data_IF_941854353838
#
_entry.id   IF_941854353838
#
_cell.length_a   1.000
_cell.length_b   1.000
_cell.length_c   1.000
_cell.angle_alpha   90.00
_cell.angle_beta   90.00
_cell.angle_gamma   90.00
#
_symmetry.space_group_name_H-M   'P 1'
#
loop_
_entity.id
_entity.type
_entity.pdbx_description
1 polymer ?
#
# COMPACT_ATOMS: atom_id res chain seq x y z
N UNK A 1 6.71 14.48 2.58
CA UNK A 1 6.96 15.90 3.08
C UNK A 1 5.57 16.40 2.47
N UNK A 2 4.87 17.62 3.45
CA UNK A 2 3.79 18.01 3.25
C UNK A 2 3.92 19.37 2.27
N UNK A 3 3.10 19.28 1.35
CA UNK A 3 3.27 20.67 0.30
C UNK A 3 2.15 21.09 0.47
N UNK A 4 1.91 22.16 0.15
CA UNK A 4 1.28 23.48 0.27
C UNK A 4 0.52 24.03 -1.14
N UNK A 5 -0.66 24.33 -1.07
CA UNK A 5 -0.93 25.42 -2.67
C UNK A 5 -1.64 26.80 -2.16
N UNK A 6 -1.68 27.69 -2.85
CA UNK A 6 -2.41 28.80 -2.53
C UNK A 6 -4.03 28.03 -2.74
N UNK A 7 -4.74 28.99 -1.99
CA UNK A 7 -6.39 28.92 -2.17
C UNK A 7 -6.61 29.14 -3.16
N UNK A 8 -6.45 30.17 -3.77
CA UNK A 8 -6.66 30.61 -5.59
C UNK A 8 -6.33 29.27 -6.02
N UNK A 9 -5.14 28.56 -6.04
CA UNK A 9 -4.53 27.80 -7.22
C UNK A 9 -5.31 26.45 -6.35
N UNK A 10 -6.10 26.06 -5.26
CA UNK A 10 -7.14 25.13 -4.98
C UNK A 10 -7.67 25.15 -5.49
N UNK A 11 -8.71 25.95 -6.14
CA UNK A 11 -9.78 26.00 -6.37
C UNK A 11 -9.90 25.44 -7.56
N UNK A 12 -9.08 25.23 -8.56
CA UNK A 12 -8.65 25.06 -9.38
C UNK A 12 -8.03 23.44 -10.06
N UNK A 13 -7.66 23.17 -9.25
CA UNK A 13 -7.47 21.51 -8.76
C UNK A 13 -8.31 20.04 -8.31
N UNK A 14 -8.04 19.21 -8.68
CA UNK A 14 -9.20 18.36 -8.19
C UNK A 14 -9.23 18.07 -6.59
N UNK A 15 -10.12 17.68 -6.09
CA UNK A 15 -10.45 17.62 -4.71
C UNK A 15 -10.53 16.54 -4.63
N UNK A 16 -9.52 16.01 -3.01
CA UNK A 16 -9.51 14.70 -2.66
C UNK A 16 -9.85 14.42 -0.83
N UNK A 17 -10.83 13.74 -1.05
CA UNK A 17 -10.98 13.44 0.37
C UNK A 17 -11.13 12.14 1.21
N UNK A 18 -10.82 12.46 2.25
CA UNK A 18 -10.78 11.18 3.10
C UNK A 18 -11.48 9.69 2.39
N UNK A 19 -10.53 8.85 2.27
CA UNK A 19 -11.30 7.56 1.52
C UNK A 19 -10.71 7.41 0.03
N UNK A 20 -10.95 8.71 -0.48
CA UNK A 20 -10.69 8.83 -2.04
C UNK A 20 -9.62 8.17 -2.23
N UNK A 21 -9.24 7.43 -3.95
CA UNK A 21 -8.26 6.92 -4.36
C UNK A 21 -7.25 8.03 -5.17
N UNK A 22 -6.15 7.72 -5.17
CA UNK A 22 -5.67 9.11 -6.09
C UNK A 22 -4.67 7.64 -6.96
N UNK A 23 -4.57 7.96 -8.54
CA UNK A 23 -3.97 6.90 -9.00
C UNK A 23 -3.23 7.93 -9.66
N UNK A 24 -2.05 7.45 -10.31
CA UNK A 24 -0.91 7.76 -11.39
C UNK A 24 -1.47 7.96 -12.45
N UNK A 25 -1.71 8.55 -13.67
CA UNK A 25 -1.61 8.55 -15.04
C UNK A 25 -1.23 8.24 -15.62
N UNK A 26 0.48 9.09 -15.30
CA UNK A 26 1.71 8.54 -16.54
C UNK A 26 2.73 8.39 -15.78
N UNK A 27 3.99 7.24 -16.40
CA UNK A 27 5.02 6.56 -15.25
C UNK A 27 5.70 6.31 -16.84
N UNK A 28 7.11 5.75 -15.90
CA UNK A 28 8.68 5.72 -17.07
C UNK A 28 8.20 3.61 -17.01
N UNK A 29 7.33 3.59 -16.24
CA UNK A 29 7.45 1.77 -15.70
C UNK A 29 5.98 1.66 -15.97
N UNK A 30 5.64 0.41 -16.50
CA UNK A 30 3.94 -0.22 -15.83
C UNK A 30 4.01 -0.16 -14.07
N UNK A 31 4.54 -0.46 -13.50
CA UNK A 31 4.53 -0.68 -11.95
C UNK A 31 4.10 0.72 -12.15
N UNK A 32 4.75 1.75 -12.11
CA UNK A 32 4.40 3.37 -11.77
C UNK A 32 2.82 4.12 -12.22
N UNK A 33 2.52 3.65 -13.52
CA UNK A 33 0.85 3.98 -14.11
C UNK A 33 0.20 3.26 -13.40
N UNK A 34 -0.79 4.04 -12.78
CA UNK A 34 -2.08 3.43 -12.18
C UNK A 34 -1.85 2.86 -10.76
N UNK A 35 -0.88 3.64 -10.13
CA UNK A 35 -0.07 3.60 -9.16
C UNK A 35 -1.44 4.22 -8.13
N UNK A 36 -1.79 3.28 -6.95
CA UNK A 36 -3.51 3.84 -6.15
C UNK A 36 -2.36 4.37 -4.69
N UNK A 37 -2.93 5.51 -4.20
CA UNK A 37 -3.27 6.28 -3.35
C UNK A 37 -4.11 6.31 -2.33
N UNK A 38 -4.35 5.76 -1.16
CA UNK A 38 -5.47 5.89 -0.57
C UNK A 38 -5.35 7.39 0.57
N UNK A 39 -6.18 8.63 0.13
CA UNK A 39 -5.91 9.48 1.01
C UNK A 39 -6.46 9.23 2.14
N UNK A 40 -5.88 8.84 2.84
CA UNK A 40 -6.16 9.15 4.54
C UNK A 40 -5.91 10.23 5.76
N UNK A 41 -5.93 11.43 4.77
CA UNK A 41 -5.78 12.91 5.74
C UNK A 41 -7.64 13.45 6.38
N UNK A 42 -7.57 14.10 6.93
CA UNK A 42 -8.76 14.32 7.48
C UNK A 42 -8.74 15.81 7.03
N UNK A 43 -8.07 16.90 6.65
CA UNK A 43 -8.18 17.81 5.86
C UNK A 43 -8.50 17.50 3.94
N UNK A 44 -9.42 18.05 2.97
CA UNK A 44 -9.73 18.07 2.02
C UNK A 44 -7.74 18.19 1.17
N UNK A 45 -7.59 17.74 0.28
CA UNK A 45 -6.41 17.89 -0.06
C UNK A 45 -6.83 18.02 -1.78
N UNK A 46 -5.76 18.35 -2.40
CA UNK A 46 -5.87 19.04 -4.18
C UNK A 46 -4.49 17.98 -4.96
N UNK A 47 -5.24 17.67 -6.32
CA UNK A 47 -4.28 16.75 -6.89
C UNK A 47 -4.43 17.41 -8.08
N UNK A 48 -3.23 17.32 -8.92
CA UNK A 48 -2.58 17.78 -10.45
C UNK A 48 -3.47 16.86 -11.40
N UNK A 49 -2.89 17.58 -12.59
CA UNK A 49 -3.48 16.69 -13.98
C UNK A 49 -2.98 15.49 -14.22
N UNK A 50 -1.74 15.09 -13.84
CA UNK A 50 -1.57 13.62 -14.11
C UNK A 50 -2.02 12.27 -13.20
N UNK A 51 -3.65 13.45 -12.00
CA UNK A 51 -3.43 11.92 -11.53
C UNK A 51 -5.23 11.72 -11.71
N UNK A 52 -5.62 10.51 -11.42
CA UNK A 52 -7.49 10.48 -11.37
C UNK A 52 -7.36 10.17 -9.66
N UNK A 53 -8.81 10.42 -9.42
CA UNK A 53 -9.28 10.30 -8.65
C UNK A 53 -10.25 9.69 -8.62
N UNK A 54 -10.59 8.74 -7.64
CA UNK A 54 -11.23 7.36 -7.94
C UNK A 54 -12.18 7.78 -6.57
N UNK A 55 -13.30 8.02 -6.38
CA UNK A 55 -13.89 8.58 -5.13
C UNK A 55 -15.12 6.84 -5.03
N UNK A 56 -14.82 6.31 -3.89
CA UNK A 56 -15.70 5.28 -4.01
C UNK A 56 -16.52 5.30 -3.52
N UNK A 57 -17.61 4.45 -3.71
CA UNK A 57 -19.42 4.22 -3.55
C UNK A 57 -19.66 3.21 -2.38
N UNK A 58 -21.38 3.14 -2.20
CA UNK A 58 -21.53 2.31 -1.39
C UNK A 58 -20.91 0.57 -2.08
N UNK A 59 -20.48 0.40 -2.77
CA UNK A 59 -20.27 -1.01 -2.69
C UNK A 59 -18.75 -1.36 -2.92
N UNK A 60 -18.00 -0.22 -3.02
CA UNK A 60 -16.28 -0.34 -2.96
C UNK A 60 -15.40 0.06 -2.27
N UNK A 61 -14.84 -0.60 -0.97
CA UNK A 61 -13.33 0.22 0.05
C UNK A 61 -12.63 1.22 -0.88
N UNK A 62 -11.66 2.37 -0.87
CA UNK A 62 -10.56 2.68 -1.53
C UNK A 62 -9.80 1.73 -0.95
N UNK A 63 -9.36 1.37 0.05
CA UNK A 63 -8.30 0.46 0.43
C UNK A 63 -8.52 -0.37 -0.21
N UNK A 64 -9.67 -1.49 -0.29
CA UNK A 64 -9.88 -3.24 -1.03
C UNK A 64 -9.15 -2.72 -2.48
N UNK A 65 -9.95 -1.81 -3.53
CA UNK A 65 -9.35 -1.23 -4.63
C UNK A 65 -8.26 -0.98 -4.82
N UNK A 66 -7.40 -0.46 -3.81
CA UNK A 66 -6.28 0.06 -3.96
C UNK A 66 -5.41 -1.01 -3.79
N UNK A 67 -5.85 -2.05 -3.12
CA UNK A 67 -4.62 -3.48 -3.02
C UNK A 67 -5.28 -4.29 -4.04
N UNK A 68 -6.47 -4.30 -4.69
CA UNK A 68 -6.57 -4.82 -5.82
C UNK A 68 -5.82 -4.36 -7.69
N UNK A 69 -5.52 -2.88 -7.30
CA UNK A 69 -4.61 -1.98 -7.90
C UNK A 69 -3.31 -3.01 -8.11
N UNK A 70 -2.48 -3.80 -7.02
CA UNK A 70 -1.59 -4.39 -7.14
C UNK A 70 -1.42 -6.01 -7.49
N UNK A 71 -2.59 -6.15 -7.92
CA UNK A 71 -2.51 -7.93 -8.24
C UNK A 71 -2.06 -7.66 -9.67
N UNK A 72 -1.89 -8.91 -10.33
CA UNK A 72 -1.45 -9.17 -11.61
C UNK A 72 -3.12 -9.05 -12.47
N UNK A 73 -3.80 -9.31 -12.15
CA UNK A 73 -5.07 -9.48 -12.93
C UNK A 73 -5.42 -8.11 -12.91
N UNK A 74 -5.12 -6.94 -12.38
CA UNK A 74 -5.39 -5.44 -12.56
C UNK A 74 -4.12 -5.13 -13.60
N UNK A 75 -3.14 -5.86 -13.13
CA UNK A 75 -1.66 -5.02 -14.50
C UNK A 75 -2.28 -6.10 -15.30
N UNK A 76 -2.92 -6.88 -15.60
CA UNK A 76 -3.04 -7.07 -17.38
C UNK A 76 -4.28 -6.60 -17.96
N UNK A 77 -5.13 -6.16 -16.80
CA UNK A 77 -5.97 -5.37 -17.21
C UNK A 77 -5.43 -4.10 -17.49
N UNK A 78 -4.68 -3.25 -17.17
CA UNK A 78 -4.12 -2.07 -17.16
C UNK A 78 -3.49 -1.56 -18.55
N UNK A 79 -2.78 -2.87 -19.14
CA UNK A 79 -1.19 -3.03 -19.91
C UNK A 79 -2.61 -3.03 -21.34
N UNK A 80 -3.74 -3.42 -21.36
CA UNK A 80 -4.46 -3.18 -22.65
C UNK A 80 -4.83 -1.67 -23.09
N UNK A 81 -4.65 -1.07 -22.25
CA UNK A 81 -5.45 0.53 -22.14
C UNK A 81 -3.99 1.40 -21.70
N UNK A 82 -2.87 0.82 -21.52
CA UNK A 82 -1.75 1.43 -21.86
C UNK A 82 -0.84 2.27 -22.34
N UNK A 83 -1.00 3.31 -23.17
CA UNK A 83 -0.63 4.28 -24.44
C UNK A 83 1.01 4.67 -23.64
N UNK A 84 2.03 4.43 -25.31
CA UNK A 84 2.82 5.83 -24.68
C UNK A 84 4.52 4.64 -24.99
N UNK A 85 5.69 4.84 -25.39
CA UNK A 85 6.92 3.67 -25.21
C UNK A 85 7.48 4.65 -24.30
N UNK A 86 7.99 5.79 -23.85
CA UNK A 86 8.79 6.55 -23.12
C UNK A 86 8.20 6.99 -22.12
N UNK A 87 6.92 7.68 -22.04
CA UNK A 87 5.90 7.54 -21.00
C UNK A 87 5.24 7.13 -21.23
N UNK A 88 4.70 5.98 -20.25
CA UNK A 88 2.97 5.29 -20.49
C UNK A 88 1.98 6.33 -19.58
N UNK A 89 1.18 6.18 -20.74
CA UNK A 89 0.14 7.24 -20.12
C UNK A 89 -1.19 5.84 -20.11
N UNK A 90 -1.91 6.02 -18.62
CA UNK A 90 -3.59 5.53 -19.14
C UNK A 90 -4.82 6.46 -18.66
N UNK A 91 -5.43 7.22 -19.62
CA UNK A 91 -6.67 8.02 -19.29
C UNK A 91 -7.26 7.70 -18.14
N UNK A 92 -8.05 8.79 -17.44
CA UNK A 92 -9.41 8.29 -16.81
C UNK A 92 -10.41 7.23 -17.16
N UNK A 93 -10.55 7.69 -18.72
CA UNK A 93 -11.64 7.00 -19.43
C UNK A 93 -11.47 5.65 -19.78
N UNK A 94 -9.97 5.19 -19.85
CA UNK A 94 -9.62 4.28 -19.98
C UNK A 94 -9.68 3.31 -18.60
N UNK A 95 -9.01 3.90 -17.46
CA UNK A 95 -9.42 3.65 -16.45
C UNK A 95 -10.42 3.35 -15.79
N UNK A 96 -11.57 4.18 -15.92
CA UNK A 96 -12.58 3.31 -15.81
C UNK A 96 -13.51 2.15 -16.76
N UNK A 97 -12.46 1.38 -17.62
CA UNK A 97 -12.88 0.48 -18.00
C UNK A 97 -12.43 -0.85 -17.58
N UNK A 98 -11.45 -0.49 -16.41
CA UNK A 98 -10.94 -1.55 -15.63
C UNK A 98 -12.11 -2.43 -14.72
N UNK A 99 -12.29 -3.92 -14.91
CA UNK A 99 -13.08 -4.26 -13.67
C UNK A 99 -12.62 -4.62 -12.71
N UNK A 100 -13.22 -4.45 -11.22
CA UNK A 100 -13.06 -4.58 -10.43
C UNK A 100 -13.92 -5.88 -9.89
N UNK A 101 -13.03 -7.01 -8.74
CA UNK A 101 -14.16 -8.33 -8.13
C UNK A 101 -14.61 -7.95 -7.22
N UNK A 102 -16.24 -7.50 -7.16
CA UNK A 102 -16.88 -7.43 -6.26
C UNK A 102 -17.58 -8.80 -5.59
N UNK A 103 -17.06 -9.02 -4.28
CA UNK A 103 -17.78 -10.03 -3.38
C UNK A 103 -19.33 -9.97 -3.25
N UNK A 104 -20.07 -10.87 -3.01
CA UNK A 104 -21.79 -11.11 -2.91
C UNK A 104 -22.25 -9.16 -3.15
N UNK A 105 -21.98 -9.62 -4.73
CA UNK A 105 -22.77 -7.84 -5.63
C UNK A 105 -24.36 -7.82 -5.14
N UNK A 106 -25.11 -9.09 -4.72
CA UNK A 106 -26.52 -8.81 -4.67
C UNK A 106 -26.58 -8.37 -3.10
N UNK A 107 -25.58 -8.56 -2.40
CA UNK A 107 -25.50 -7.54 -0.60
C UNK A 107 -24.87 -6.88 -0.50
N UNK A 108 -24.69 -5.49 -0.98
CA UNK A 108 -23.88 -4.60 -0.79
C UNK A 108 -23.14 -4.07 1.16
N UNK A 109 -24.20 -4.65 1.78
CA UNK A 109 -23.67 -4.47 3.54
C UNK A 109 -22.81 -5.80 3.40
N UNK A 110 -23.28 -6.84 2.82
CA UNK A 110 -21.92 -8.05 3.11
C UNK A 110 -20.73 -7.58 2.14
N UNK A 111 -20.82 -7.44 1.01
CA UNK A 111 -20.16 -7.28 0.82
C UNK A 111 -18.95 -6.19 1.12
N UNK A 112 -19.43 -5.34 1.77
CA UNK A 112 -18.18 -4.45 2.61
C UNK A 112 -17.64 -4.85 3.44
N UNK A 113 -18.58 -5.57 4.52
CA UNK A 113 -17.73 -6.77 5.35
C UNK A 113 -16.63 -7.41 4.95
N UNK A 114 -16.58 -7.99 3.88
CA UNK A 114 -15.88 -9.01 3.08
C UNK A 114 -14.43 -8.14 2.84
N UNK A 115 -14.94 -7.40 2.07
CA UNK A 115 -13.80 -6.15 1.59
C UNK A 115 -13.09 -5.69 3.22
N UNK A 116 -14.19 -5.27 4.15
CA UNK A 116 -13.10 -4.67 4.99
C UNK A 116 -12.37 -6.02 5.89
N UNK A 117 -12.86 -7.00 5.76
CA UNK A 117 -11.89 -8.07 6.44
C UNK A 117 -10.65 -8.45 5.77
N UNK A 118 -10.78 -8.29 3.97
CA UNK A 118 -9.64 -8.78 3.16
C UNK A 118 -8.58 -7.55 3.81
N UNK A 119 -9.18 -6.24 3.29
CA UNK A 119 -8.49 -4.92 4.22
C UNK A 119 -7.03 -5.00 5.35
N UNK A 120 -8.24 -5.63 6.30
CA UNK A 120 -7.43 -5.89 7.52
C UNK A 120 -6.75 -6.83 8.01
N UNK A 121 -6.71 -7.95 6.96
CA UNK A 121 -5.51 -9.10 6.85
C UNK A 121 -4.46 -8.44 6.15
N UNK A 122 -4.63 -7.70 5.03
CA UNK A 122 -3.72 -7.40 4.52
C UNK A 122 -3.01 -6.13 4.70
N UNK A 123 -3.56 -5.33 5.32
CA UNK A 123 -2.74 -3.86 6.29
C UNK A 123 -1.95 -4.72 7.34
N UNK A 124 -2.23 -6.20 7.97
CA UNK A 124 -1.05 -6.22 8.67
C UNK A 124 0.17 -7.43 8.45
N UNK A 125 -0.34 -7.54 7.05
CA UNK A 125 0.90 -8.22 6.29
C UNK A 125 1.43 -7.54 5.52
N UNK A 126 1.06 -5.71 5.19
CA UNK A 126 2.02 -4.88 4.92
C UNK A 126 2.42 -4.26 6.27
N UNK A 127 2.20 -4.01 7.30
CA UNK A 127 3.14 -3.55 8.12
C UNK A 127 3.72 -4.33 8.91
N UNK A 128 4.04 -5.91 8.81
CA UNK A 128 4.75 -6.83 8.90
C UNK A 128 6.15 -6.56 8.18
N UNK A 129 5.71 -6.75 6.71
CA UNK A 129 6.72 -6.49 5.76
C UNK A 129 7.41 -5.32 5.45
N UNK A 130 6.90 -3.86 6.11
CA UNK A 130 7.16 -2.50 5.40
C UNK A 130 7.89 -1.91 6.85
N UNK A 131 7.36 -2.23 7.83
CA UNK A 131 7.57 -1.93 9.50
C UNK A 131 9.37 -1.71 9.99
N UNK A 132 9.77 -0.89 9.93
CA UNK A 132 11.38 -0.57 10.38
C UNK A 132 11.57 -1.42 12.01
N UNK A 133 10.12 -1.09 12.55
CA UNK A 133 10.57 -1.90 13.67
C UNK A 133 10.06 -3.03 14.46
N UNK A 134 8.47 -3.79 13.43
CA UNK A 134 7.89 -4.81 13.36
C UNK A 134 8.62 -5.72 12.23
N UNK A 135 7.54 -6.71 12.53
CA UNK A 135 8.25 -8.43 11.81
C UNK A 135 9.39 -8.25 11.33
N UNK A 136 9.79 -8.35 10.01
CA UNK A 136 11.41 -8.94 9.91
C UNK A 136 12.61 -8.30 10.48
N UNK A 137 12.41 -7.15 10.82
CA UNK A 137 13.53 -6.52 11.28
C UNK A 137 13.52 -7.01 13.11
N UNK A 138 12.40 -7.07 13.63
CA UNK A 138 11.85 -7.45 14.93
C UNK A 138 12.72 -8.51 15.15
N UNK A 139 12.36 -9.75 14.27
CA UNK A 139 13.10 -11.29 14.15
C UNK A 139 14.36 -11.10 14.00
N UNK A 140 15.11 -10.41 13.20
CA UNK A 140 16.31 -10.22 13.03
C UNK A 140 17.04 -10.41 14.50
N UNK A 141 16.69 -8.76 15.03
CA UNK A 141 17.01 -8.50 16.41
C UNK A 141 16.81 -9.54 17.42
N UNK A 142 15.28 -10.32 17.32
CA UNK A 142 15.54 -11.35 18.71
C UNK A 142 16.28 -12.78 18.08
N UNK A 143 16.63 -12.95 17.05
CA UNK A 143 18.05 -13.87 16.70
C UNK A 143 18.94 -13.31 16.94
N UNK A 144 19.24 -12.48 16.59
CA UNK A 144 20.45 -11.96 17.24
C UNK A 144 21.27 -11.80 18.39
N UNK A 145 20.28 -11.57 19.49
CA UNK A 145 19.97 -11.66 21.28
C UNK A 145 20.00 -13.19 21.12
N UNK A 146 19.40 -14.19 20.33
CA UNK A 146 18.88 -15.63 20.91
C UNK A 146 21.19 -16.60 20.87
N UNK A 147 21.16 -15.67 19.12
CA UNK A 147 22.51 -16.42 18.89
C UNK A 147 23.91 -16.06 19.92
N UNK A 148 23.56 -14.24 20.23
CA UNK A 148 24.88 -14.15 21.26
C UNK A 148 24.58 -14.71 22.69
N UNK A 149 23.27 -14.97 23.07
CA UNK A 149 23.39 -15.43 24.26
C UNK A 149 23.89 -16.94 24.35
N UNK A 150 22.98 -18.10 23.30
CA UNK A 150 24.01 -19.41 23.09
C UNK A 150 25.20 -19.61 23.20
N UNK A 151 26.08 -18.52 22.36
CA UNK A 151 27.44 -18.07 22.10
C UNK A 151 28.22 -17.83 23.21
N UNK A 152 27.46 -17.35 23.98
CA UNK A 152 28.59 -16.63 25.40
C UNK A 152 27.85 -18.07 26.41
N UNK A 153 27.24 -18.63 26.34
CA UNK A 153 26.59 -19.99 27.10
C UNK A 153 27.63 -20.99 26.80
N UNK A 154 27.99 -21.21 25.45
CA UNK A 154 28.72 -22.49 25.17
C UNK A 154 29.85 -21.76 24.97
N UNK A 155 30.69 -20.88 24.75
CA UNK A 155 31.78 -20.61 25.50
C UNK A 155 32.76 -20.06 26.78
N UNK A 156 31.33 -20.38 27.94
CA UNK A 156 31.34 -20.35 29.01
C UNK A 156 31.95 -21.35 29.54
N UNK A 157 33.41 -21.98 29.78
CA UNK A 157 34.04 -22.90 30.78
C UNK A 157 34.10 -22.75 32.08
N UNK A 158 33.95 -23.56 32.48
CA UNK A 158 34.63 -23.28 34.64
C UNK A 158 35.87 -23.15 34.63
N UNK A 159 36.20 -22.12 35.27
CA UNK A 159 37.56 -21.95 35.87
C UNK A 159 38.58 -22.97 36.29
N UNK A 160 39.25 -23.20 35.62
CA UNK A 160 40.21 -23.95 36.48
C UNK A 160 40.20 -24.03 37.58
N UNK A 161 40.13 -24.82 39.04
CA UNK A 161 40.08 -24.67 40.10
C UNK A 161 41.53 -24.60 40.46
N UNK A 162 42.01 -23.15 41.46
CA UNK A 162 43.34 -23.17 41.62
C UNK A 162 43.96 -24.70 42.57
N UNK A 163 44.54 -25.97 41.85
CA UNK A 163 45.49 -26.51 43.22
C UNK A 163 45.94 -25.73 43.80
N UNK A 164 45.48 -25.28 45.18
CA UNK A 164 46.37 -24.76 46.14
C UNK A 164 47.59 -26.21 46.43
N UNK A 165 48.81 -25.56 45.97
CA UNK A 165 50.04 -25.88 46.59
C UNK A 165 50.70 -25.47 48.21
#
# INVERSE_FOLDING_TARGET
TKSFVSPELAKALRKVDKGDVVLTNTSEDYEGVCRALVYLGDRQAVTGGHATVFKPNSCVLGKYFAYFTQTEVFHQQKRKHTKGTKVLDVSATDMAKLSIPIPCPSDPKKSLQIQARIVSILDKFDALTTSLTEGLPREIELRQKQYEYYRDLLLSFPKPEEVGV
#
